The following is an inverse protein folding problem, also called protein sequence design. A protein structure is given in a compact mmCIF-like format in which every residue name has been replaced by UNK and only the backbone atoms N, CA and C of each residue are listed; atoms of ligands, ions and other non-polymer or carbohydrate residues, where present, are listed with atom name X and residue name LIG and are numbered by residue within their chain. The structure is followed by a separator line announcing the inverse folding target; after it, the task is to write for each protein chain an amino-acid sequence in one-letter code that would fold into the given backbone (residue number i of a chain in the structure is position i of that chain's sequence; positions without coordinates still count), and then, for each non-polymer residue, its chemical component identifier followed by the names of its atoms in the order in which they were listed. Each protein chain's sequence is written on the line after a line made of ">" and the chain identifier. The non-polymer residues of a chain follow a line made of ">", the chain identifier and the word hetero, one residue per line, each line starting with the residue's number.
data_IF_048361526899
#
_entry.id   IF_048361526899
#
_cell.length_a   1.000
_cell.length_b   1.000
_cell.length_c   1.000
_cell.angle_alpha   90.00
_cell.angle_beta   90.00
_cell.angle_gamma   90.00
#
_symmetry.space_group_name_H-M   'P 1'
#
loop_
_entity.id
_entity.type
_entity.pdbx_description
1 polymer ?
#
# COMPACT_ATOMS: atom_id res chain seq x y z
N UNK A 1 -26.14 14.68 36.18
CA UNK A 1 -25.02 14.19 35.17
C UNK A 1 -23.99 13.67 36.88
N UNK A 2 -23.21 12.59 36.47
CA UNK A 2 -22.29 11.97 37.47
C UNK A 2 -21.05 12.95 36.59
N UNK A 3 -20.49 13.27 38.11
CA UNK A 3 -19.52 13.98 38.11
C UNK A 3 -18.62 13.62 36.85
N UNK A 4 -17.98 12.43 36.82
CA UNK A 4 -16.82 11.95 35.77
C UNK A 4 -17.83 12.22 34.11
N UNK A 5 -18.63 12.06 34.15
CA UNK A 5 -19.65 12.08 32.73
C UNK A 5 -19.74 13.71 32.43
N UNK A 6 -19.70 14.84 33.24
CA UNK A 6 -19.58 16.39 33.31
C UNK A 6 -18.31 16.33 33.46
N UNK A 7 -17.12 15.80 33.77
CA UNK A 7 -15.63 16.62 33.49
C UNK A 7 -15.08 16.00 31.89
N UNK A 8 -15.92 14.76 31.79
CA UNK A 8 -15.74 14.23 30.15
C UNK A 8 -16.08 15.40 29.15
N UNK A 9 -17.39 15.76 29.58
CA UNK A 9 -18.11 16.42 28.50
C UNK A 9 -17.61 18.07 28.15
N UNK A 10 -17.15 18.58 29.47
CA UNK A 10 -16.02 19.82 29.98
C UNK A 10 -15.09 19.61 28.96
N UNK A 11 -14.29 18.68 29.04
CA UNK A 11 -13.16 18.61 28.13
C UNK A 11 -13.22 18.49 27.06
N UNK A 12 -13.84 17.63 26.43
CA UNK A 12 -14.82 17.64 25.11
C UNK A 12 -14.85 19.03 24.31
N UNK A 13 -16.08 19.85 25.56
CA UNK A 13 -16.30 21.38 24.76
C UNK A 13 -14.63 22.18 25.07
N UNK A 14 -14.08 21.94 25.99
CA UNK A 14 -12.75 22.95 26.09
C UNK A 14 -12.21 22.55 24.35
N UNK A 15 -12.22 21.33 24.19
CA UNK A 15 -11.48 21.10 23.06
C UNK A 15 -11.72 21.51 21.93
N UNK A 16 -13.03 21.60 21.27
CA UNK A 16 -13.34 21.90 20.25
C UNK A 16 -13.68 23.56 20.11
N UNK A 17 -13.93 23.98 21.38
CA UNK A 17 -13.10 25.40 21.34
C UNK A 17 -11.90 26.14 21.41
N UNK A 18 -10.89 25.72 21.81
CA UNK A 18 -9.92 25.39 21.28
C UNK A 18 -9.19 25.28 19.72
N UNK A 19 -10.03 24.06 18.89
CA UNK A 19 -9.85 24.23 17.87
C UNK A 19 -10.88 25.32 16.63
N UNK A 20 -12.00 25.69 17.32
CA UNK A 20 -12.36 26.87 16.14
C UNK A 20 -11.59 28.11 16.79
N UNK A 21 -10.99 28.34 17.75
CA UNK A 21 -10.13 29.70 17.43
C UNK A 21 -9.20 29.30 17.34
N UNK A 22 -8.46 28.36 17.00
CA UNK A 22 -7.16 27.93 15.97
C UNK A 22 -7.26 28.20 14.79
N UNK A 23 -6.60 28.99 13.84
CA UNK A 23 -6.44 29.09 12.59
C UNK A 23 -6.12 28.09 11.63
N UNK A 24 -6.22 27.02 11.62
CA UNK A 24 -6.11 26.21 11.08
C UNK A 24 -7.22 25.47 10.28
N UNK A 25 -8.41 25.63 10.55
CA UNK A 25 -10.11 25.29 10.16
C UNK A 25 -10.47 26.42 9.29
N UNK A 26 -11.10 25.83 8.26
CA UNK A 26 -11.96 27.07 7.69
C UNK A 26 -13.27 26.83 8.18
N UNK A 27 -14.33 27.79 7.61
CA UNK A 27 -15.49 28.33 7.85
C UNK A 27 -16.39 27.39 7.92
N UNK A 28 -16.68 25.92 6.93
CA UNK A 28 -17.69 25.51 7.14
C UNK A 28 -16.98 24.91 8.06
N UNK A 29 -16.20 24.52 8.30
CA UNK A 29 -15.12 23.33 9.44
C UNK A 29 -15.67 23.58 10.94
N UNK A 30 -15.03 25.08 10.91
CA UNK A 30 -15.71 26.05 12.05
C UNK A 30 -17.01 25.58 12.51
N UNK A 31 -17.90 26.56 11.71
CA UNK A 31 -19.69 25.90 11.95
C UNK A 31 -19.69 24.45 12.34
N UNK A 32 -19.49 23.72 12.05
CA UNK A 32 -19.40 22.08 12.18
C UNK A 32 -19.68 21.73 13.32
N UNK A 33 -17.99 22.57 13.72
CA UNK A 33 -18.13 22.60 15.07
C UNK A 33 -18.71 23.11 16.47
N UNK A 34 -19.16 24.67 16.00
CA UNK A 34 -19.96 25.09 16.60
C UNK A 34 -20.76 24.38 16.93
N UNK A 35 -21.66 23.53 15.99
CA UNK A 35 -22.87 23.27 16.16
C UNK A 35 -22.87 22.05 16.77
N UNK A 36 -21.78 20.99 16.79
CA UNK A 36 -21.41 19.62 17.68
C UNK A 36 -21.12 20.76 19.34
N UNK A 37 -20.52 21.83 19.29
CA UNK A 37 -20.47 22.22 20.38
C UNK A 37 -21.91 22.58 21.35
N UNK A 38 -22.46 23.27 20.38
CA UNK A 38 -24.28 23.69 21.27
C UNK A 38 -24.91 22.23 21.09
N UNK A 39 -24.45 21.17 20.49
CA UNK A 39 -25.55 20.26 20.63
C UNK A 39 -24.94 19.51 21.97
N UNK A 40 -24.18 19.58 22.39
CA UNK A 40 -22.96 19.04 23.98
C UNK A 40 -24.06 19.61 25.15
N UNK A 41 -23.53 21.08 24.33
CA UNK A 41 -24.14 22.11 25.68
C UNK A 41 -25.48 22.09 25.99
N UNK A 42 -26.40 21.56 25.25
CA UNK A 42 -27.74 21.77 25.29
C UNK A 42 -28.51 20.40 25.56
N UNK A 43 -27.37 19.09 25.39
CA UNK A 43 -27.65 18.03 25.75
C UNK A 43 -27.49 17.48 27.34
N UNK A 44 -26.48 18.31 28.17
CA UNK A 44 -25.70 18.22 29.01
C UNK A 44 -26.23 19.55 29.98
N UNK A 45 -27.23 20.37 29.40
CA UNK A 45 -27.41 21.56 30.34
C UNK A 45 -26.34 22.19 30.85
N UNK A 46 -25.42 22.69 30.01
CA UNK A 46 -23.78 23.18 30.20
C UNK A 46 -24.00 24.84 29.96
N UNK A 47 -23.87 25.72 30.92
CA UNK A 47 -24.40 27.24 30.26
C UNK A 47 -23.19 27.85 30.02
N UNK A 48 -22.68 27.88 28.63
CA UNK A 48 -21.93 28.96 27.91
C UNK A 48 -21.60 30.14 27.87
N UNK A 49 -22.11 30.66 28.86
CA UNK A 49 -21.62 32.29 29.67
C UNK A 49 -20.81 32.08 30.46
N UNK A 50 -20.58 30.77 31.24
CA UNK A 50 -19.61 30.51 32.21
C UNK A 50 -18.19 30.12 31.93
N UNK A 51 -17.70 31.65 31.39
CA UNK A 51 -15.63 31.28 30.66
C UNK A 51 -15.15 30.48 31.83
N UNK A 52 -15.65 30.10 33.17
CA UNK A 52 -14.38 29.48 34.23
C UNK A 52 -14.57 27.84 33.95
N UNK A 53 -15.99 27.44 33.34
CA UNK A 53 -16.42 25.98 32.99
C UNK A 53 -15.14 25.44 31.66
N UNK A 54 -14.71 26.40 31.26
CA UNK A 54 -13.51 25.87 30.04
C UNK A 54 -12.38 26.09 30.48
N UNK A 55 -11.97 27.17 31.49
CA UNK A 55 -10.70 27.12 31.78
C UNK A 55 -10.13 26.49 33.03
N UNK A 56 -11.16 25.83 33.65
CA UNK A 56 -10.50 24.33 34.82
C UNK A 56 -11.10 23.14 34.13
N UNK A 57 -11.55 23.06 33.19
CA UNK A 57 -11.82 21.59 32.60
C UNK A 57 -10.62 21.04 32.10
N UNK A 58 -10.48 19.79 32.53
CA UNK A 58 -8.92 19.38 32.28
C UNK A 58 -8.56 18.92 30.48
N UNK A 59 -7.68 19.15 30.30
CA UNK A 59 -7.25 18.77 28.95
C UNK A 59 -7.34 17.09 28.29
N UNK A 60 -8.57 17.34 27.42
CA UNK A 60 -9.00 15.89 26.88
C UNK A 60 -7.53 14.87 26.52
N UNK A 61 -6.69 15.02 26.17
CA UNK A 61 -5.70 14.33 25.50
C UNK A 61 -4.99 13.91 27.56
N UNK A 62 -4.84 14.70 28.01
CA UNK A 62 -4.75 14.32 29.26
C UNK A 62 -5.37 13.44 29.94
N UNK A 63 -6.78 12.93 29.74
CA UNK A 63 -7.81 12.00 30.22
C UNK A 63 -6.98 10.68 29.38
N UNK A 64 -6.82 10.57 28.25
CA UNK A 64 -6.38 9.50 27.42
C UNK A 64 -5.09 9.20 27.95
N UNK A 65 -3.95 10.17 28.55
CA UNK A 65 -2.55 10.21 28.68
C UNK A 65 -2.37 10.69 30.41
N UNK A 66 -3.33 9.56 31.02
CA UNK A 66 -3.24 9.89 32.81
C UNK A 66 -2.09 8.93 32.95
N UNK A 67 -0.93 9.34 32.82
CA UNK A 67 0.47 8.67 33.60
C UNK A 67 -0.53 8.30 34.87
N UNK A 68 -1.03 7.25 34.83
CA UNK A 68 -0.60 6.09 35.78
C UNK A 68 0.36 5.48 36.30
N UNK A 69 0.88 6.05 37.48
CA UNK A 69 1.56 5.60 38.07
C UNK A 69 1.51 4.25 38.67
N UNK A 70 1.92 3.61 37.73
CA UNK A 70 1.59 1.99 37.40
C UNK A 70 1.82 1.67 38.77
N UNK A 71 0.25 1.40 39.95
CA UNK A 71 1.36 0.95 41.12
C UNK A 71 1.77 -0.87 41.47
N UNK A 72 2.55 -1.21 41.84
CA UNK A 72 3.23 -2.69 41.92
C UNK A 72 2.30 -3.74 42.04
N UNK A 73 0.73 -3.28 42.78
CA UNK A 73 -0.21 -4.31 42.71
C UNK A 73 -0.75 -4.67 41.16
N UNK A 74 -0.87 -3.74 40.64
CA UNK A 74 -1.77 -3.21 38.82
C UNK A 74 -0.66 -3.97 38.17
N UNK A 75 0.38 -3.76 38.27
CA UNK A 75 1.69 -4.54 37.54
C UNK A 75 2.21 -5.91 37.71
N UNK A 76 1.63 -6.40 39.05
CA UNK A 76 1.80 -7.79 39.22
C UNK A 76 0.81 -8.28 38.54
N UNK A 77 -0.30 -7.75 38.99
CA UNK A 77 -1.96 -8.18 38.35
C UNK A 77 -1.83 -8.03 37.31
N UNK A 78 -1.08 -7.85 36.28
CA UNK A 78 -0.98 -7.05 34.48
C UNK A 78 0.05 -8.54 34.08
N UNK A 79 1.34 -8.57 34.76
CA UNK A 79 2.01 -10.03 34.63
C UNK A 79 1.57 -11.43 34.75
N UNK A 80 0.67 -11.72 35.78
CA UNK A 80 0.16 -12.96 35.64
C UNK A 80 -1.12 -12.62 34.54
N UNK A 81 -1.94 -11.55 34.34
CA UNK A 81 -2.95 -11.81 33.06
C UNK A 81 -2.12 -11.87 31.70
N UNK A 82 -0.66 -11.37 31.40
CA UNK A 82 0.41 -11.87 30.39
C UNK A 82 0.60 -13.48 30.53
N UNK A 83 -0.02 -14.22 31.45
CA UNK A 83 1.41 -15.06 31.69
C UNK A 83 -0.31 -16.40 31.68
N UNK A 84 -1.61 -15.74 31.43
CA UNK A 84 -2.93 -16.13 31.11
C UNK A 84 -3.22 -16.31 29.59
N UNK A 85 -2.98 -15.00 29.47
CA UNK A 85 -3.12 -14.94 27.66
C UNK A 85 -2.02 -15.39 26.87
N UNK A 86 -0.42 -16.21 27.23
CA UNK A 86 0.19 -16.72 26.79
C UNK A 86 -0.34 -18.31 26.84
N UNK A 87 -1.20 -18.64 28.01
CA UNK A 87 -1.63 -20.12 28.04
C UNK A 87 -2.78 -20.10 27.01
N UNK A 88 -3.72 -19.32 26.90
CA UNK A 88 -4.66 -19.40 25.75
C UNK A 88 -4.01 -19.23 24.42
N UNK A 89 -2.89 -18.37 24.14
CA UNK A 89 -1.98 -18.78 23.06
C UNK A 89 -1.50 -20.19 22.55
N UNK A 90 -1.49 -20.53 23.72
CA UNK A 90 -0.71 -22.14 23.60
C UNK A 90 -2.12 -23.23 23.31
N UNK A 91 -2.96 -22.92 24.05
CA UNK A 91 -4.53 -23.46 23.31
C UNK A 91 -4.96 -23.33 22.61
N UNK A 92 -4.40 -21.89 21.36
CA UNK A 92 -5.26 -21.92 20.22
C UNK A 92 -5.86 -20.72 20.30
N UNK A 93 -6.58 -20.51 21.49
CA UNK A 93 -7.89 -19.31 22.13
C UNK A 93 -7.56 -18.04 21.63
N UNK A 94 -7.01 -17.44 20.46
CA UNK A 94 -6.36 -16.01 20.64
C UNK A 94 -7.54 -14.92 20.49
N UNK A 95 -9.07 -15.39 20.29
CA UNK A 95 -9.69 -14.09 21.04
C UNK A 95 -9.60 -14.07 22.60
N UNK A 96 -9.33 -15.05 22.89
CA UNK A 96 -9.60 -15.09 24.70
C UNK A 96 -8.03 -14.26 24.72
N UNK A 97 -7.26 -15.06 24.39
CA UNK A 97 -6.05 -14.51 25.00
C UNK A 97 -6.02 -12.56 24.46
N UNK A 98 -6.98 -12.23 23.32
CA UNK A 98 -6.60 -10.94 23.19
C UNK A 98 -7.37 -9.95 24.09
N UNK A 99 -8.34 -10.81 24.49
CA UNK A 99 -9.29 -10.07 25.62
C UNK A 99 -8.65 -9.89 26.89
N UNK A 100 -7.70 -11.13 27.40
CA UNK A 100 -6.63 -10.99 28.55
C UNK A 100 -5.42 -10.18 28.37
N UNK A 101 -5.23 -9.74 27.55
CA UNK A 101 -4.04 -9.13 26.98
C UNK A 101 -4.16 -7.20 26.90
N UNK A 102 -5.95 -7.13 26.67
CA UNK A 102 -6.11 -5.82 26.95
C UNK A 102 -6.48 -5.78 28.26
N UNK A 103 -6.73 -6.04 29.23
CA UNK A 103 -6.83 -6.26 30.30
C UNK A 103 -5.67 -5.83 30.82
N UNK A 104 -4.61 -6.51 30.84
CA UNK A 104 -2.84 -6.40 30.97
C UNK A 104 -2.90 -4.85 30.93
N UNK A 105 -2.75 -4.61 29.03
CA UNK A 105 -2.59 -3.19 29.12
C UNK A 105 -3.61 -2.02 29.72
N UNK A 106 -4.74 -2.64 29.96
CA UNK A 106 -5.32 -1.40 30.51
C UNK A 106 -5.01 -1.28 32.25
N UNK A 107 -4.03 -2.28 32.60
CA UNK A 107 -3.47 -2.17 34.18
C UNK A 107 -1.92 -1.48 33.63
N UNK A 108 -0.89 -2.19 32.85
CA UNK A 108 -0.22 -1.10 32.85
C UNK A 108 0.26 -0.93 31.11
N UNK A 109 0.11 -0.08 30.49
CA UNK A 109 -0.31 0.81 29.18
C UNK A 109 1.50 0.71 29.00
N UNK A 110 2.41 0.69 29.70
CA UNK A 110 3.75 1.16 29.14
C UNK A 110 4.72 -0.54 29.15
N UNK A 111 3.95 -0.97 29.23
CA UNK A 111 5.03 -2.76 28.99
C UNK A 111 4.53 -3.09 27.75
N UNK A 112 5.88 -2.40 26.93
CA UNK A 112 5.68 -2.70 25.66
C UNK A 112 5.90 -4.60 25.26
N UNK A 113 5.87 -5.55 26.35
CA UNK A 113 5.50 -6.76 25.88
C UNK A 113 3.72 -7.27 26.14
N UNK A 114 3.18 -6.37 26.46
CA UNK A 114 1.84 -6.87 26.04
C UNK A 114 0.89 -6.54 25.22
N UNK A 115 1.65 -5.41 24.37
CA UNK A 115 1.45 -5.31 22.96
C UNK A 115 2.15 -5.82 21.89
N UNK A 116 3.36 -6.38 22.13
CA UNK A 116 3.77 -7.33 21.14
C UNK A 116 3.11 -8.64 21.22
N UNK A 117 2.38 -9.15 22.30
CA UNK A 117 1.82 -10.31 22.87
C UNK A 117 0.40 -10.31 21.70
N UNK A 118 -0.35 -9.44 22.07
CA UNK A 118 -1.19 -8.94 21.52
C UNK A 118 -1.40 -8.73 19.83
N UNK A 119 -0.40 -8.57 19.87
CA UNK A 119 -0.27 -8.12 18.48
C UNK A 119 -0.01 -9.57 17.57
N UNK A 120 0.66 -10.91 18.43
CA UNK A 120 0.56 -12.03 17.67
C UNK A 120 -0.82 -12.50 17.97
N UNK A 121 -1.48 -12.25 18.66
CA UNK A 121 -3.02 -12.71 18.92
C UNK A 121 -3.59 -12.49 17.81
N UNK A 122 -3.56 -10.76 17.38
CA UNK A 122 -4.17 -10.67 16.09
C UNK A 122 -3.89 -10.74 14.27
N UNK A 123 -2.17 -11.42 14.89
CA UNK A 123 -2.04 -11.93 13.69
C UNK A 123 -2.51 -13.46 13.18
N UNK A 124 -2.81 -14.35 14.52
CA UNK A 124 -3.30 -15.41 14.70
C UNK A 124 -4.65 -15.53 13.91
N UNK A 125 -5.31 -14.26 14.22
CA UNK A 125 -6.78 -13.84 13.66
C UNK A 125 -6.94 -13.01 12.73
N UNK A 126 -5.94 -13.34 11.51
CA UNK A 126 -5.54 -12.76 10.46
C UNK A 126 -5.90 -11.19 10.26
N UNK A 127 -6.02 -10.58 11.98
CA UNK A 127 -6.63 -8.96 12.01
C UNK A 127 -5.16 -7.99 11.65
N UNK A 128 -4.53 -8.15 10.68
CA UNK A 128 -2.95 -7.53 10.36
C UNK A 128 -3.26 -6.00 10.39
N UNK A 129 -4.02 -5.35 10.35
CA UNK A 129 -3.82 -3.67 11.25
C UNK A 129 -3.81 -3.70 12.16
N UNK A 130 -4.59 -4.57 13.16
CA UNK A 130 -4.08 -4.65 13.95
C UNK A 130 -3.46 -4.88 15.07
N UNK A 131 -2.70 -6.04 14.16
CA UNK A 131 -0.95 -6.24 14.51
C UNK A 131 -0.17 -5.38 14.31
N UNK A 132 -0.19 -4.44 13.24
CA UNK A 132 0.53 -3.53 12.90
C UNK A 132 0.34 -2.44 14.24
N UNK A 133 -0.78 -2.09 14.24
CA UNK A 133 -0.83 -0.82 15.18
C UNK A 133 0.03 -1.48 16.39
N UNK A 134 -0.20 -2.80 17.22
CA UNK A 134 0.22 -3.09 18.34
C UNK A 134 1.53 -3.50 18.06
N UNK A 135 2.22 -3.26 17.11
CA UNK A 135 3.56 -3.81 17.21
C UNK A 135 4.33 -2.60 16.82
N UNK A 136 3.75 -1.53 16.49
CA UNK A 136 4.15 -0.32 16.59
C UNK A 136 4.35 0.42 17.74
N UNK A 137 3.05 0.16 18.45
CA UNK A 137 2.79 0.98 19.70
C UNK A 137 4.12 0.28 20.51
N UNK A 138 4.43 -1.26 20.64
CA UNK A 138 5.12 -2.00 21.18
C UNK A 138 6.87 -1.65 20.77
N UNK A 139 7.05 -1.26 19.91
CA UNK A 139 8.06 -0.40 19.20
C UNK A 139 8.49 0.91 20.12
N UNK A 140 7.90 1.97 20.07
CA UNK A 140 7.73 3.42 20.71
C UNK A 140 7.97 2.85 21.98
N UNK A 141 7.28 1.91 22.45
CA UNK A 141 7.56 1.75 23.95
C UNK A 141 9.20 1.22 24.32
N UNK A 142 9.17 0.39 23.94
CA UNK A 142 11.19 -0.47 23.92
C UNK A 142 10.96 -1.08 21.92
N UNK A 143 11.75 -0.85 21.12
CA UNK A 143 11.98 -1.29 20.08
C UNK A 143 12.89 -2.25 20.54
N UNK A 144 12.74 -3.74 20.07
CA UNK A 144 13.10 -5.13 20.11
C UNK A 144 12.81 -5.94 19.01
N UNK A 145 13.97 -6.84 18.82
CA UNK A 145 13.63 -8.00 17.41
C UNK A 145 12.47 -8.61 17.39
N UNK A 146 11.78 -9.03 18.58
CA UNK A 146 10.63 -9.33 18.68
C UNK A 146 9.10 -8.91 18.03
N UNK A 147 9.34 -7.22 18.26
CA UNK A 147 8.55 -6.52 17.68
C UNK A 147 8.39 -6.13 16.67
N UNK A 148 9.67 -6.49 15.98
CA UNK A 148 9.86 -5.92 14.39
C UNK A 148 9.73 -7.16 13.48
N UNK A 149 9.76 -8.27 13.99
CA UNK A 149 9.63 -9.65 13.00
C UNK A 149 8.28 -9.82 13.47
N UNK A 150 7.41 -9.15 14.07
CA UNK A 150 6.08 -9.07 13.84
C UNK A 150 5.47 -8.18 13.04
N UNK A 151 5.95 -7.49 13.38
CA UNK A 151 5.46 -5.98 12.29
C UNK A 151 6.22 -6.97 10.78
N UNK A 152 7.31 -7.04 10.56
CA UNK A 152 7.22 -7.75 9.24
C UNK A 152 6.24 -8.90 8.93
N UNK A 153 6.07 -9.61 9.41
CA UNK A 153 4.94 -10.73 9.23
C UNK A 153 3.94 -10.02 8.99
N UNK A 154 3.19 -9.30 9.93
CA UNK A 154 1.90 -8.82 9.60
C UNK A 154 1.88 -7.76 8.24
N UNK A 155 2.80 -6.92 7.43
CA UNK A 155 3.24 -6.56 6.41
C UNK A 155 3.40 -7.56 5.06
N UNK A 156 4.47 -8.69 5.64
CA UNK A 156 4.16 -9.79 4.69
C UNK A 156 2.66 -10.41 4.42
N UNK A 157 1.83 -10.65 5.38
CA UNK A 157 0.67 -11.08 5.13
C UNK A 157 -0.27 -10.06 4.71
N UNK A 158 -0.35 -8.77 4.29
CA UNK A 158 -0.66 -7.70 3.77
C UNK A 158 -0.16 -7.17 2.33
N UNK A 159 1.23 -8.47 1.77
CA UNK A 159 1.51 -8.00 0.45
C UNK A 159 2.62 -6.45 0.38
N UNK A 160 2.20 -6.48 1.47
CA UNK A 160 3.99 -4.73 2.03
C UNK A 160 4.86 -5.47 1.77
N UNK A 161 5.85 -5.53 0.79
CA UNK A 161 6.52 -6.26 0.69
C UNK A 161 7.73 -5.91 1.35
N UNK A 162 7.79 -3.78 0.88
CA UNK A 162 8.60 -3.04 0.78
C UNK A 162 8.59 -2.84 2.53
N UNK A 163 7.39 -2.65 3.23
CA UNK A 163 7.80 -2.08 4.75
C UNK A 163 8.07 -3.42 5.65
N UNK A 164 7.88 -4.74 5.13
CA UNK A 164 8.10 -6.44 5.43
C UNK A 164 9.59 -6.39 5.61
N UNK A 165 10.03 -6.35 4.36
CA UNK A 165 11.55 -6.13 4.38
C UNK A 165 12.56 -5.30 5.67
N UNK A 166 11.98 -3.94 5.47
CA UNK A 166 12.37 -2.79 6.59
C UNK A 166 11.98 -3.17 7.43
N UNK A 167 11.21 -4.13 8.28
CA UNK A 167 10.49 -4.49 9.29
C UNK A 167 11.89 -5.46 9.65
N UNK A 168 11.78 -6.41 9.35
CA UNK A 168 12.40 -7.63 9.23
C UNK A 168 14.59 -7.14 9.57
N UNK A 169 14.78 -6.08 7.96
CA UNK A 169 16.23 -5.97 8.73
C UNK A 169 16.21 -5.45 9.95
N UNK A 170 15.12 -4.48 10.32
CA UNK A 170 15.55 -3.68 11.81
C UNK A 170 15.56 -5.08 12.71
N UNK A 171 14.99 -6.23 12.78
CA UNK A 171 15.15 -7.36 13.50
C UNK A 171 16.40 -8.02 13.47
N UNK A 172 16.97 -8.69 12.10
CA UNK A 172 18.25 -8.77 12.53
C UNK A 172 19.52 -8.01 12.59
N UNK A 173 19.05 -6.77 12.54
CA UNK A 173 19.97 -6.05 13.20
C UNK A 173 20.33 -6.24 14.62
N UNK A 174 18.81 -6.44 15.79
CA UNK A 174 18.83 -6.15 16.70
C UNK A 174 19.06 -7.83 17.31
N UNK A 175 18.92 -9.03 16.42
CA UNK A 175 18.95 -10.35 16.60
C UNK A 175 19.35 -10.86 15.63
N UNK A 176 21.24 -10.80 15.46
CA UNK A 176 21.29 -11.47 14.26
C UNK A 176 21.64 -13.12 13.89
N UNK A 177 21.42 -13.51 15.42
CA UNK A 177 21.57 -14.93 15.55
C UNK A 177 20.41 -15.82 15.14
N UNK A 178 18.73 -15.14 14.70
CA UNK A 178 18.18 -15.41 14.83
C UNK A 178 17.90 -15.60 13.36
N UNK A 179 17.81 -17.07 12.77
CA UNK A 179 17.69 -17.71 11.49
C UNK A 179 16.03 -16.80 10.36
N UNK A 180 15.48 -17.11 11.71
CA UNK A 180 13.94 -16.18 11.03
C UNK A 180 14.00 -15.43 10.53
N UNK A 181 14.56 -14.30 11.34
CA UNK A 181 14.38 -12.86 10.68
C UNK A 181 15.04 -12.49 9.22
N UNK A 182 16.33 -13.77 8.91
CA UNK A 182 17.11 -13.87 8.16
C UNK A 182 16.51 -14.10 6.71
N UNK A 183 15.37 -15.53 7.16
CA UNK A 183 14.80 -16.09 6.09
C UNK A 183 13.60 -14.97 5.80
N UNK A 184 13.14 -14.58 6.57
CA UNK A 184 11.63 -13.98 5.86
C UNK A 184 12.51 -12.23 4.94
N UNK A 185 13.50 -12.01 5.61
CA UNK A 185 14.05 -10.90 5.05
C UNK A 185 14.65 -11.06 3.37
N UNK A 186 14.64 -12.22 3.09
CA UNK A 186 15.54 -12.57 2.12
C UNK A 186 14.06 -13.36 1.34
N UNK A 187 12.83 -13.82 1.74
CA UNK A 187 11.87 -14.19 1.31
C UNK A 187 10.88 -12.15 0.98
N UNK A 188 11.25 -11.48 1.54
CA UNK A 188 10.33 -10.03 0.90
C UNK A 188 10.94 -9.04 0.09
N UNK A 189 12.67 -10.15 0.38
CA UNK A 189 13.16 -8.99 -0.85
C UNK A 189 13.17 -9.96 -2.24
N UNK A 190 12.97 -11.18 -2.83
CA UNK A 190 12.31 -11.88 -3.82
C UNK A 190 10.82 -11.77 -4.08
N UNK A 191 9.81 -11.59 -3.15
CA UNK A 191 8.58 -11.33 -3.09
C UNK A 191 8.76 -9.56 -3.94
N UNK A 192 9.74 -8.98 -3.36
CA UNK A 192 9.48 -7.77 -3.94
C UNK A 192 10.63 -7.20 -5.63
N UNK A 193 11.10 -8.06 -5.70
CA UNK A 193 11.88 -8.12 -6.72
C UNK A 193 11.00 -9.02 -7.56
N UNK A 194 10.04 -9.93 -7.04
CA UNK A 194 8.99 -10.69 -8.24
C UNK A 194 7.79 -9.72 -8.75
N UNK A 195 7.41 -8.40 -7.84
CA UNK A 195 6.32 -7.47 -8.21
C UNK A 195 6.95 -7.18 -9.49
N UNK A 196 5.72 -6.97 -10.52
CA UNK A 196 5.79 -6.48 -11.71
C UNK A 196 5.90 -4.86 -11.57
N UNK A 197 7.25 -4.21 -11.85
CA UNK A 197 7.72 -3.11 -11.49
C UNK A 197 6.81 -1.90 -11.43
N UNK A 198 5.60 -1.67 -10.65
CA UNK A 198 4.95 0.07 -10.74
C UNK A 198 5.33 0.94 -10.66
N UNK A 199 6.87 1.01 -10.69
CA UNK A 199 8.15 1.85 -10.71
C UNK A 199 9.03 2.67 -11.79
N UNK A 200 8.56 2.33 -12.82
CA UNK A 200 9.24 3.05 -13.82
C UNK A 200 8.51 4.36 -14.24
N UNK A 201 7.52 5.06 -13.79
CA UNK A 201 7.01 6.26 -14.34
C UNK A 201 7.91 7.45 -14.10
N UNK A 202 9.41 7.23 -13.22
CA UNK A 202 10.39 8.37 -12.90
C UNK A 202 11.42 8.04 -14.14
N UNK A 203 11.32 7.38 -15.24
CA UNK A 203 12.56 7.47 -16.21
C UNK A 203 11.94 7.68 -17.86
N UNK A 204 10.44 8.17 -17.54
CA UNK A 204 9.71 8.38 -18.80
C UNK A 204 9.92 9.73 -19.18
N UNK A 205 10.58 10.29 -18.54
CA UNK A 205 11.26 11.92 -19.03
C UNK A 205 12.45 11.83 -20.05
N UNK A 206 12.95 10.80 -20.33
CA UNK A 206 14.16 10.51 -21.30
C UNK A 206 14.33 9.38 -22.04
N UNK A 207 13.26 9.37 -22.71
CA UNK A 207 13.80 9.52 -24.50
C UNK A 207 12.38 8.80 -24.91
N UNK A 208 11.76 9.15 -26.06
CA UNK A 208 11.15 8.35 -26.96
C UNK A 208 11.38 7.05 -27.40
N UNK A 209 11.25 6.23 -27.27
CA UNK A 209 11.32 4.93 -27.88
C UNK A 209 10.28 4.82 -28.87
N UNK A 210 9.78 4.83 -29.88
CA UNK A 210 8.50 4.42 -30.90
C UNK A 210 7.88 2.93 -30.77
N UNK A 211 8.60 2.07 -29.85
CA UNK A 211 8.73 0.44 -30.38
C UNK A 211 8.09 -0.17 -28.81
N UNK A 212 8.00 0.27 -27.59
CA UNK A 212 7.94 -0.12 -26.32
C UNK A 212 6.48 -0.43 -26.33
N UNK A 213 5.65 -1.19 -26.73
CA UNK A 213 3.89 -1.80 -26.76
C UNK A 213 3.86 -1.65 -25.39
N UNK A 214 3.05 -0.78 -24.74
CA UNK A 214 2.81 -1.05 -24.03
C UNK A 214 1.42 -1.89 -23.34
N UNK A 215 2.02 -3.00 -23.06
CA UNK A 215 1.19 -4.54 -22.55
C UNK A 215 -0.19 -4.23 -21.49
N UNK A 216 -0.14 -3.15 -20.93
CA UNK A 216 -1.48 -2.90 -20.38
C UNK A 216 -2.38 -2.08 -21.19
N UNK A 217 -2.29 -1.32 -22.11
CA UNK A 217 -2.95 -0.79 -22.98
C UNK A 217 -3.78 -1.60 -24.30
N UNK A 218 -2.45 -2.85 -24.81
CA UNK A 218 -2.56 -3.85 -25.45
C UNK A 218 -3.86 -4.85 -24.93
N UNK A 219 -3.64 -4.93 -23.52
CA UNK A 219 -4.60 -6.39 -22.71
C UNK A 219 -6.12 -5.40 -22.69
N UNK A 220 -6.02 -3.95 -22.40
CA UNK A 220 -7.25 -3.50 -22.20
C UNK A 220 -8.05 -2.98 -23.78
N UNK A 221 -7.67 -3.33 -24.92
CA UNK A 221 -8.31 -2.87 -26.33
C UNK A 221 -9.14 -3.27 -26.77
N UNK A 222 -10.95 -3.68 -26.90
CA UNK A 222 -11.64 -4.49 -27.04
C UNK A 222 -11.35 -4.67 -29.21
N UNK A 223 -10.87 -3.82 -29.74
CA UNK A 223 -10.24 -3.89 -30.95
C UNK A 223 -9.20 -5.19 -31.09
N UNK A 224 -8.22 -5.30 -30.02
CA UNK A 224 -7.67 -6.03 -30.23
C UNK A 224 -7.88 -7.84 -30.32
N UNK A 225 -8.86 -7.30 -28.87
CA UNK A 225 -9.70 -8.58 -28.25
C UNK A 225 -10.63 -9.75 -28.94
N UNK A 226 -10.86 -8.96 -29.95
CA UNK A 226 -12.11 -9.11 -31.45
C UNK A 226 -10.99 -9.45 -32.45
N UNK A 227 -10.19 -8.65 -32.39
CA UNK A 227 -8.88 -9.68 -33.86
C UNK A 227 -8.77 -10.80 -32.97
N UNK A 228 -7.96 -11.27 -31.97
CA UNK A 228 -7.84 -12.33 -31.26
C UNK A 228 -8.45 -13.22 -31.31
N UNK A 229 -9.97 -13.24 -31.11
CA UNK A 229 -10.73 -13.89 -30.69
C UNK A 229 -11.00 -14.58 -32.37
N UNK A 230 -10.74 -13.53 -33.53
CA UNK A 230 -11.21 -13.70 -34.67
C UNK A 230 -9.74 -14.72 -35.12
N UNK A 231 -8.89 -14.95 -34.95
CA UNK A 231 -7.52 -15.48 -35.61
C UNK A 231 -7.73 -16.64 -34.64
N UNK A 232 -8.25 -17.06 -33.64
CA UNK A 232 -8.54 -17.84 -32.93
C UNK A 232 -9.64 -18.77 -33.22
N UNK A 233 -10.62 -18.19 -34.15
CA UNK A 233 -11.87 -19.08 -34.46
C UNK A 233 -11.38 -19.72 -36.29
N UNK A 234 -10.18 -19.19 -36.34
CA UNK A 234 -9.47 -19.83 -37.84
C UNK A 234 -8.74 -20.84 -37.55
N UNK A 235 -9.57 -22.13 -38.22
CA UNK A 235 -9.27 -23.92 -37.96
C UNK A 235 -7.86 -23.74 -38.10
N UNK A 236 -7.17 -23.55 -39.05
CA UNK A 236 -5.88 -23.27 -39.79
C UNK A 236 -5.08 -23.03 -38.62
N UNK A 237 -5.15 -21.65 -37.89
CA UNK A 237 -4.75 -21.02 -37.11
C UNK A 237 -4.41 -22.02 -35.59
N UNK A 238 -5.90 -22.24 -35.33
CA UNK A 238 -5.79 -23.32 -34.07
C UNK A 238 -4.99 -24.53 -34.27
N UNK A 239 -4.51 -24.82 -35.58
CA UNK A 239 -4.03 -26.39 -35.77
C UNK A 239 -2.58 -26.21 -35.52
N UNK A 240 -2.48 -24.63 -36.29
CA UNK A 240 -0.87 -24.64 -36.20
C UNK A 240 -0.40 -24.44 -34.28
N UNK A 241 -1.40 -23.73 -33.65
CA UNK A 241 -0.86 -23.39 -32.73
C UNK A 241 -1.02 -24.89 -31.67
N UNK A 242 -1.87 -25.87 -31.59
CA UNK A 242 -1.71 -26.94 -30.90
C UNK A 242 -0.27 -27.88 -31.38
N UNK A 243 -0.22 -27.75 -32.57
CA UNK A 243 0.95 -28.53 -33.46
C UNK A 243 2.58 -27.77 -32.35
N UNK A 244 2.48 -26.91 -31.87
CA UNK A 244 3.26 -25.95 -31.35
C UNK A 244 3.46 -26.68 -29.86
N UNK A 245 1.81 -25.98 -29.37
CA UNK A 245 2.31 -27.16 -27.84
C UNK A 245 2.44 -28.29 -27.76
N UNK A 246 2.13 -29.08 -28.74
CA UNK A 246 2.42 -30.90 -28.88
C UNK A 246 4.25 -30.96 -28.32
N UNK A 247 4.41 -31.26 -26.99
CA UNK A 247 5.65 -31.64 -26.63
C UNK A 247 6.17 -33.00 -26.85
N UNK A 248 7.02 -32.89 -27.75
CA UNK A 248 7.53 -34.82 -27.73
C UNK A 248 7.41 -35.84 -26.77
N UNK A 249 7.03 -37.47 -27.05
CA UNK A 249 7.08 -38.29 -25.97
C UNK A 249 8.08 -37.83 -24.68
N UNK A 250 9.37 -37.49 -24.61
CA UNK A 250 9.94 -37.01 -23.59
C UNK A 250 9.80 -35.22 -22.88
N UNK A 251 8.76 -34.53 -23.19
CA UNK A 251 8.59 -33.15 -22.79
C UNK A 251 8.97 -32.08 -23.21
N UNK A 252 9.82 -32.42 -24.13
CA UNK A 252 10.88 -31.44 -25.08
C UNK A 252 9.74 -30.79 -25.54
N UNK A 253 9.67 -29.42 -26.29
CA UNK A 253 9.56 -28.09 -27.39
C UNK A 253 9.65 -29.19 -28.68
N UNK A 254 9.02 -29.26 -29.50
CA UNK A 254 8.62 -30.09 -30.68
C UNK A 254 9.56 -29.02 -31.87
N UNK A 255 10.65 -29.03 -31.93
CA UNK A 255 11.65 -28.03 -33.19
C UNK A 255 10.99 -28.54 -34.02
N UNK A 256 10.83 -29.61 -34.64
CA UNK A 256 10.66 -30.12 -36.06
C UNK A 256 9.13 -29.26 -36.27
N UNK A 257 8.50 -29.71 -34.97
CA UNK A 257 6.91 -28.75 -35.73
C UNK A 257 6.93 -27.33 -35.94
N UNK A 258 7.98 -26.81 -35.29
CA UNK A 258 8.41 -25.55 -35.38
C UNK A 258 8.98 -25.18 -36.63
N UNK A 259 10.01 -26.09 -37.03
CA UNK A 259 10.39 -25.40 -38.41
C UNK A 259 9.49 -26.14 -39.65
N UNK A 260 8.74 -26.82 -39.51
CA UNK A 260 8.03 -27.04 -40.67
C UNK A 260 6.77 -25.82 -40.76
N UNK A 261 6.34 -25.23 -39.28
CA UNK A 261 5.29 -24.30 -39.62
C UNK A 261 5.83 -22.94 -40.06
N UNK A 262 7.24 -22.75 -39.89
CA UNK A 262 7.82 -21.67 -40.29
C UNK A 262 8.60 -21.71 -41.71
N UNK A 263 8.82 -22.74 -42.29
CA UNK A 263 8.76 -23.62 -43.68
C UNK A 263 7.53 -23.31 -44.22
N UNK A 264 6.01 -23.27 -43.81
CA UNK A 264 4.49 -23.29 -44.39
C UNK A 264 4.19 -21.47 -44.34
N UNK A 265 4.41 -21.23 -43.52
CA UNK A 265 4.60 -19.65 -43.06
C UNK A 265 5.04 -18.93 -44.33
N UNK A 266 6.42 -19.32 -44.31
CA UNK A 266 7.14 -18.97 -45.64
C UNK A 266 7.15 -19.04 -46.67
N UNK A 267 6.25 -20.11 -47.38
CA UNK A 267 5.71 -20.35 -48.44
C UNK A 267 4.38 -19.23 -48.56
N UNK A 268 3.69 -19.32 -47.71
CA UNK A 268 2.49 -18.53 -47.52
C UNK A 268 2.56 -17.50 -47.53
N UNK A 269 3.48 -16.79 -46.70
CA UNK A 269 4.14 -15.32 -47.43
C UNK A 269 4.47 -15.17 -48.83
N UNK A 270 5.61 -16.12 -49.13
CA UNK A 270 5.81 -16.34 -50.70
C UNK A 270 4.17 -16.22 -51.67
N UNK A 271 3.23 -16.89 -51.00
CA UNK A 271 2.28 -17.45 -52.37
C UNK A 271 1.68 -16.12 -51.97
N UNK A 272 0.92 -15.19 -50.85
CA UNK A 272 -0.18 -14.51 -50.75
C UNK A 272 0.20 -13.11 -50.73
N UNK A 273 1.59 -12.51 -50.86
CA UNK A 273 1.57 -11.22 -51.35
C UNK A 273 3.56 -10.60 -51.61
N UNK A 274 3.66 -10.78 -53.01
CA UNK A 274 4.52 -9.91 -53.73
C UNK A 274 4.26 -8.39 -53.14
N UNK A 275 3.61 -8.15 -52.75
CA UNK A 275 3.31 -6.62 -52.23
C UNK A 275 3.36 -5.93 -50.66
N UNK A 276 3.31 -7.21 -49.89
CA UNK A 276 3.88 -6.99 -48.17
C UNK A 276 5.62 -6.79 -48.07
N UNK A 277 6.30 -7.13 -49.00
CA UNK A 277 7.56 -7.05 -48.94
C UNK A 277 7.90 -5.97 -50.25
N UNK A 278 7.20 -5.54 -50.96
CA UNK A 278 7.06 -4.00 -51.17
C UNK A 278 6.45 -3.19 -50.54
N UNK A 279 5.87 -2.79 -49.68
CA UNK A 279 5.03 -2.39 -48.66
C UNK A 279 6.26 -2.10 -47.49
N UNK A 280 6.69 -3.20 -47.49
CA UNK A 280 8.23 -3.36 -46.38
C UNK A 280 9.38 -2.39 -46.82
N UNK A 281 9.86 -2.92 -48.16
CA UNK A 281 10.70 -1.93 -48.70
C UNK A 281 10.14 -0.28 -48.80
N UNK A 282 9.28 0.00 -49.31
CA UNK A 282 8.48 1.25 -49.08
C UNK A 282 8.50 1.80 -47.39
N UNK A 283 8.40 0.74 -46.66
CA UNK A 283 8.68 1.36 -45.35
C UNK A 283 9.98 1.56 -44.50
N UNK A 284 10.96 1.19 -45.09
CA UNK A 284 12.20 1.42 -45.09
C UNK A 284 13.17 2.58 -45.39
N UNK A 285 12.62 2.76 -46.74
CA UNK A 285 13.13 4.36 -47.40
C UNK A 285 11.98 5.12 -46.94
N UNK A 286 12.51 5.86 -45.96
CA UNK A 286 11.40 7.27 -45.79
C UNK A 286 11.56 8.20 -46.42
N UNK A 287 10.05 8.74 -46.21
CA UNK A 287 10.36 10.24 -47.60
C UNK A 287 11.42 11.22 -47.46
N UNK A 288 12.01 11.13 -48.66
CA UNK A 288 13.16 12.27 -48.89
C UNK A 288 12.94 13.53 -48.70
N UNK A 289 13.83 14.28 -47.85
CA UNK A 289 13.64 16.09 -48.05
C UNK A 289 13.70 16.82 -49.16
N UNK A 290 12.79 18.08 -49.86
CA UNK A 290 13.27 18.87 -50.31
C UNK A 290 12.02 19.87 -51.00
N UNK A 291 11.46 20.52 -51.28
CA UNK A 291 12.06 21.61 -51.45
C UNK A 291 11.47 22.70 -51.05
N UNK A 292 11.32 23.74 -50.47
CA UNK A 292 11.01 25.53 -51.06
C UNK A 292 9.48 25.64 -51.02
N UNK A 293 8.94 26.73 -50.14
CA UNK A 293 7.99 27.54 -49.75
C UNK A 293 8.12 28.76 -49.31
N UNK A 294 8.47 29.79 -49.98
CA UNK A 294 9.42 31.50 -49.41
C UNK A 294 7.78 32.11 -49.33
N UNK A 295 7.86 32.64 -48.33
CA UNK A 295 6.68 33.86 -47.75
C UNK A 295 7.25 35.19 -46.79
N UNK A 296 8.47 36.45 -48.25
CA UNK A 296 8.57 36.99 -47.40
C UNK A 296 7.19 38.03 -46.43
N UNK A 297 7.51 38.37 -45.73
CA UNK A 297 6.50 39.24 -44.83
C UNK A 297 7.13 41.10 -44.47
N UNK A 298 6.47 41.95 -44.70
CA UNK A 298 7.14 43.47 -45.17
C UNK A 298 7.90 44.09 -44.21
N UNK A 299 8.70 44.88 -44.38
CA UNK A 299 9.55 45.50 -43.90
C UNK A 299 8.33 46.49 -42.80
N UNK A 300 9.25 47.11 -41.78
CA UNK A 300 9.56 48.90 -42.13
C UNK A 300 10.94 49.00 -41.31
N UNK A 301 12.02 50.08 -42.51
CA UNK A 301 12.96 51.18 -42.26
C UNK A 301 12.95 51.94 -40.91
N UNK A 302 13.36 52.88 -40.47
CA UNK A 302 14.01 53.66 -41.06
C UNK A 302 15.16 54.00 -41.43
N UNK A 303 16.32 55.29 -41.86
CA UNK A 303 17.28 56.22 -41.61
C UNK A 303 18.53 55.86 -42.44
N UNK A 304 18.56 56.58 -43.71
CA UNK A 304 19.97 57.32 -44.17
C UNK A 304 21.11 57.50 -44.15
N UNK A 305 22.33 57.12 -44.95
CA UNK A 305 22.92 58.30 -44.97
C UNK A 305 23.81 58.18 -46.59
N UNK A 306 23.73 59.49 -47.00
CA UNK A 306 24.70 60.12 -48.43
C UNK A 306 24.03 59.60 -49.65
#
# INVERSE_FOLDING_TARGET
>A
MSKEKGDIVKSILRFIRDEIESSKLDMDQKESLEVAKQCLESTYEMDSADTAVYTEATNLFSLFNVNTEVNEEAARIAEELKVRGNNYMKMGQYSEALDIYTEAINLNPKNHVFYCNRAAAYSRLEKHWNAISDCKESIKLQPTAKAYGRLGVAYSNMNMYQEARDAYLKAHELDSSNATYEQNLKLADELLASQPSSGSQAAASALPNPNAINFNNFLNNPALISTASQMLSDPAFVNMVSGLMSTGPNGDPNIDGFLSVTQQLAQQIQAANSNLIESLRQSMTGPNSGSSGDNPQQDPGPQNNQ
#
